data_IF_158556915383
#
_entry.id   IF_158556915383
#
_cell.length_a   1.000
_cell.length_b   1.000
_cell.length_c   1.000
_cell.angle_alpha   90.00
_cell.angle_beta   90.00
_cell.angle_gamma   90.00
#
_symmetry.space_group_name_H-M   'P 1'
#
loop_
_entity.id
_entity.type
_entity.pdbx_description
1 polymer ?
#
# COMPACT_ATOMS: atom_id res chain seq x y z
N UNK A 1 -12.65 -1.22 2.53
CA UNK A 1 -11.89 -0.45 3.65
C UNK A 1 -12.58 1.01 3.13
N UNK A 2 -12.94 2.44 4.19
CA UNK A 2 -13.05 3.56 4.10
C UNK A 2 -11.80 4.27 3.45
N UNK A 3 -12.16 5.00 2.50
CA UNK A 3 -11.35 5.07 1.67
C UNK A 3 -10.61 6.65 2.70
N UNK A 4 -9.43 7.30 2.46
CA UNK A 4 -8.38 8.06 3.47
C UNK A 4 -9.63 9.47 3.22
N UNK A 5 -10.15 9.83 1.87
CA UNK A 5 -11.01 11.20 1.77
C UNK A 5 -12.23 11.08 2.18
N UNK A 6 -12.64 9.72 2.37
CA UNK A 6 -13.91 9.82 3.32
C UNK A 6 -14.56 9.88 4.97
N UNK A 7 -12.81 9.66 5.52
CA UNK A 7 -13.00 9.64 7.24
C UNK A 7 -13.54 10.76 8.09
N UNK A 8 -13.61 11.99 7.15
CA UNK A 8 -14.01 13.30 7.41
C UNK A 8 -15.41 13.41 7.90
N UNK A 9 -16.04 12.65 6.97
CA UNK A 9 -17.60 12.84 6.40
C UNK A 9 -17.97 11.88 7.26
N UNK A 10 -17.42 10.83 7.51
CA UNK A 10 -17.64 9.63 8.49
C UNK A 10 -17.82 9.83 10.03
N UNK A 11 -16.23 10.72 10.69
CA UNK A 11 -16.48 10.89 11.85
C UNK A 11 -17.51 12.59 12.37
N UNK A 12 -17.69 13.28 11.20
CA UNK A 12 -18.88 14.31 11.46
C UNK A 12 -20.29 13.42 11.09
N UNK A 13 -20.40 12.49 11.55
CA UNK A 13 -21.95 11.62 11.34
C UNK A 13 -22.16 11.05 12.23
N UNK A 14 -23.02 11.18 13.73
CA UNK A 14 -22.80 11.33 15.23
C UNK A 14 -23.70 9.27 14.87
N UNK A 15 -24.40 8.77 13.84
CA UNK A 15 -24.96 7.78 13.35
C UNK A 15 -23.77 6.54 12.35
N UNK A 16 -22.55 7.23 12.22
CA UNK A 16 -21.50 6.27 12.07
C UNK A 16 -20.08 5.85 12.80
N UNK A 17 -19.92 4.63 12.69
CA UNK A 17 -18.79 4.68 13.41
C UNK A 17 -17.45 3.73 12.62
N UNK A 18 -16.26 4.28 12.91
CA UNK A 18 -14.56 3.75 12.23
C UNK A 18 -14.67 2.89 13.08
N UNK A 19 -14.49 1.44 12.52
CA UNK A 19 -13.97 0.34 12.90
C UNK A 19 -12.30 -0.46 12.22
N UNK A 20 -11.20 0.39 12.95
CA UNK A 20 -10.26 0.02 12.60
C UNK A 20 -9.75 -1.70 12.62
N UNK A 21 -9.35 -2.06 11.93
CA UNK A 21 -8.86 -3.67 11.78
C UNK A 21 -7.45 -3.79 11.44
N UNK A 22 -6.64 -4.20 12.00
CA UNK A 22 -5.25 -4.84 11.55
C UNK A 22 -5.47 -5.59 9.97
N UNK A 23 -4.89 -4.49 8.76
CA UNK A 23 -5.15 -4.91 7.58
C UNK A 23 -4.12 -6.46 7.22
N UNK A 24 -4.94 -7.34 6.57
CA UNK A 24 -4.30 -8.24 6.29
C UNK A 24 -4.58 -8.88 4.81
N UNK A 25 -3.60 -7.76 4.35
CA UNK A 25 -3.64 -7.21 3.01
C UNK A 25 -2.03 -7.07 2.91
N UNK A 26 -2.00 -7.02 1.50
CA UNK A 26 -0.78 -6.32 0.79
C UNK A 26 -1.16 -5.94 -0.76
N UNK A 27 -0.81 -4.74 -0.96
CA UNK A 27 -0.68 -4.02 -2.26
C UNK A 27 1.41 -4.26 -3.12
N UNK A 28 0.88 -4.62 -4.11
CA UNK A 28 2.61 -5.06 -4.88
C UNK A 28 2.11 -4.79 -6.33
N UNK A 29 3.55 -4.00 -6.78
CA UNK A 29 3.78 -3.86 -8.30
C UNK A 29 4.05 -5.21 -9.20
N UNK A 30 3.12 -6.10 -9.83
CA UNK A 30 3.78 -7.15 -10.61
C UNK A 30 4.61 -6.77 -11.70
N UNK A 31 5.74 -7.88 -11.80
CA UNK A 31 6.73 -6.74 -13.25
C UNK A 31 6.59 -8.24 -13.88
N UNK A 32 5.83 -7.98 -15.28
CA UNK A 32 6.10 -9.50 -16.21
C UNK A 32 7.59 -9.90 -16.61
N UNK A 33 8.19 -11.07 -15.89
CA UNK A 33 9.32 -11.52 -15.63
C UNK A 33 9.84 -11.66 -17.17
N UNK A 34 8.92 -12.45 -18.24
CA UNK A 34 8.86 -12.42 -19.81
C UNK A 34 9.26 -11.55 -20.82
N UNK A 35 8.94 -10.08 -20.10
CA UNK A 35 8.43 -9.42 -21.15
C UNK A 35 10.25 -8.22 -20.87
N UNK A 36 10.36 -7.62 -21.79
CA UNK A 36 11.66 -6.78 -21.89
C UNK A 36 10.89 -4.78 -21.79
N UNK A 37 11.61 -4.00 -21.07
CA UNK A 37 13.10 -4.68 -20.01
C UNK A 37 12.86 -5.35 -18.55
N UNK A 38 11.72 -6.06 -18.22
CA UNK A 38 11.33 -6.05 -16.96
C UNK A 38 11.99 -7.50 -17.02
N UNK A 39 12.42 -8.45 -18.11
CA UNK A 39 13.38 -9.71 -18.28
C UNK A 39 14.66 -9.70 -17.35
N UNK A 40 15.25 -8.51 -17.21
CA UNK A 40 16.72 -7.84 -16.62
C UNK A 40 16.38 -7.79 -14.95
N UNK A 41 16.95 -8.48 -14.29
CA UNK A 41 16.69 -8.80 -12.74
C UNK A 41 16.88 -7.14 -12.64
N UNK A 42 18.39 -6.35 -12.61
CA UNK A 42 18.50 -5.29 -12.90
C UNK A 42 17.92 -3.76 -12.66
N UNK A 43 16.53 -3.95 -13.86
CA UNK A 43 15.93 -2.89 -14.21
C UNK A 43 14.97 -3.11 -13.28
N UNK A 44 14.42 -4.53 -12.58
CA UNK A 44 13.48 -4.58 -11.37
C UNK A 44 13.77 -4.01 -10.58
N UNK A 45 15.24 -4.27 -9.87
CA UNK A 45 15.44 -3.88 -8.76
C UNK A 45 16.29 -1.93 -8.55
N UNK A 46 16.14 -2.01 -9.80
CA UNK A 46 16.21 0.05 -9.87
C UNK A 46 14.99 0.40 -9.30
N UNK A 47 13.89 -0.26 -10.14
CA UNK A 47 12.19 0.43 -10.36
C UNK A 47 12.03 -0.16 -8.36
N UNK A 48 12.46 -0.88 -7.99
CA UNK A 48 12.18 -1.24 -6.68
C UNK A 48 12.94 -0.23 -5.90
N UNK A 49 13.69 0.23 -6.11
CA UNK A 49 14.50 1.67 -5.28
C UNK A 49 14.39 2.62 -5.82
N UNK A 50 13.58 2.95 -6.98
CA UNK A 50 12.98 4.33 -7.80
C UNK A 50 11.43 4.74 -6.54
N UNK A 51 11.07 3.71 -6.46
CA UNK A 51 9.74 4.17 -5.95
C UNK A 51 9.55 4.34 -4.09
N UNK A 52 9.18 5.46 -4.17
CA UNK A 52 9.35 6.62 -2.81
C UNK A 52 7.70 5.77 -2.43
N UNK A 53 8.23 4.62 -1.70
CA UNK A 53 6.72 4.10 -0.49
C UNK A 53 6.60 5.02 0.13
N UNK A 54 7.34 5.82 0.91
CA UNK A 54 7.16 6.72 2.00
C UNK A 54 5.66 7.56 1.41
N UNK A 55 5.99 8.27 0.45
CA UNK A 55 5.43 9.53 0.00
C UNK A 55 4.04 9.07 -0.55
N UNK A 56 4.16 7.39 -1.04
CA UNK A 56 3.00 6.85 -1.52
C UNK A 56 1.89 6.57 -0.50
N UNK A 57 2.55 6.53 0.80
CA UNK A 57 1.39 5.87 1.90
C UNK A 57 1.25 6.82 2.52
N UNK A 58 1.99 8.52 2.30
CA UNK A 58 1.52 9.67 3.20
C UNK A 58 0.71 10.38 2.34
N UNK A 59 0.57 10.21 1.07
CA UNK A 59 0.05 10.91 0.33
C UNK A 59 -1.96 10.02 -0.39
N UNK A 60 -1.27 8.73 -0.45
CA UNK A 60 -2.73 7.87 -1.06
C UNK A 60 -3.36 7.62 0.02
N UNK A 61 -2.51 6.93 1.68
CA UNK A 61 -3.24 6.17 2.57
C UNK A 61 -3.56 6.97 3.76
N UNK A 62 -2.77 8.26 3.62
CA UNK A 62 -2.71 9.09 4.90
C UNK A 62 -2.32 8.57 5.87
N UNK A 63 -1.21 7.62 5.79
CA UNK A 63 -0.07 7.46 6.77
C UNK A 63 -0.73 6.11 7.40
N UNK A 64 -1.65 5.82 6.98
CA UNK A 64 -2.39 4.27 7.51
C UNK A 64 -2.15 3.02 7.41
N UNK A 65 -1.05 3.23 6.35
CA UNK A 65 -0.15 1.90 5.81
C UNK A 65 1.02 1.90 5.81
N UNK A 66 1.46 0.92 6.46
CA UNK A 66 3.16 0.38 6.04
C UNK A 66 3.42 -0.05 5.07
N UNK A 67 4.76 0.22 4.85
CA UNK A 67 5.25 -0.11 3.82
C UNK A 67 6.13 -1.44 3.97
N UNK A 68 5.56 -1.82 2.73
CA UNK A 68 5.81 -3.24 3.12
C UNK A 68 7.46 -3.79 2.56
N UNK A 69 7.73 -4.82 3.44
CA UNK A 69 8.87 -5.38 3.23
C UNK A 69 9.17 -6.86 2.98
N UNK A 70 7.71 -7.61 2.76
CA UNK A 70 8.04 -9.22 3.08
C UNK A 70 6.40 -8.91 2.09
N UNK A 71 5.94 -10.31 1.22
CA UNK A 71 5.13 -10.51 0.57
C UNK A 71 3.57 -10.56 1.75
N UNK A 72 3.97 -11.31 2.90
CA UNK A 72 3.14 -11.48 3.63
C UNK A 72 2.76 -10.22 4.63
N UNK A 73 1.50 -10.20 5.13
CA UNK A 73 1.54 -9.37 5.94
C UNK A 73 2.08 -9.42 7.44
N UNK A 74 2.75 -8.57 8.43
CA UNK A 74 3.09 -8.24 9.48
C UNK A 74 2.25 -8.80 10.34
N UNK A 75 0.74 -9.11 10.35
CA UNK A 75 -0.19 -9.91 10.97
C UNK A 75 -0.43 -11.24 11.09
N UNK A 76 0.35 -11.59 9.98
CA UNK A 76 0.18 -12.99 9.82
C UNK A 76 1.77 -14.01 10.04
N UNK A 77 3.14 -13.27 10.40
CA UNK A 77 4.34 -13.35 10.30
C UNK A 77 4.29 -14.27 11.96
#
# INVERSE_FOLDING_TARGET
GLNNSDEATVTANDKLQIIERPSMNVGYLGLTTTRKPFDNKLVRQAINHAIDKKTIIEAFYGGKAEAAKNPMPPSIE
#
